data_IF_920354865171
#
_entry.id   IF_920354865171
#
_cell.length_a   1.000
_cell.length_b   1.000
_cell.length_c   1.000
_cell.angle_alpha   90.00
_cell.angle_beta   90.00
_cell.angle_gamma   90.00
#
_symmetry.space_group_name_H-M   'P 1'
#
loop_
_entity.id
_entity.type
_entity.pdbx_description
1 polymer ?
#
# COMPACT_ATOMS: atom_id res chain seq x y z
N UNK A 1 34.68 4.03 5.05
CA UNK A 1 34.35 4.97 4.76
C UNK A 1 32.69 4.12 4.13
N UNK A 2 31.64 3.93 5.19
CA UNK A 2 30.23 3.38 4.52
C UNK A 2 29.61 4.83 4.15
N UNK A 3 29.09 4.28 2.88
CA UNK A 3 28.17 5.48 2.41
C UNK A 3 26.47 5.39 2.61
N UNK A 4 26.60 6.57 3.64
CA UNK A 4 25.00 6.23 4.06
C UNK A 4 24.48 6.81 3.19
N UNK A 5 23.57 5.63 2.60
CA UNK A 5 22.52 5.68 1.89
C UNK A 5 21.09 6.01 2.99
N UNK A 6 20.59 7.64 2.41
CA UNK A 6 19.69 8.24 3.27
C UNK A 6 18.18 7.26 2.53
N UNK A 7 17.88 6.07 3.33
CA UNK A 7 16.27 5.93 2.55
C UNK A 7 15.67 7.06 4.08
N UNK A 8 14.86 7.80 2.88
CA UNK A 8 13.21 8.78 3.55
C UNK A 8 12.11 7.10 3.57
N UNK A 9 12.20 6.78 4.48
CA UNK A 9 11.00 6.26 4.72
C UNK A 9 10.13 7.07 4.39
N UNK A 10 9.17 7.83 3.71
CA UNK A 10 7.92 8.58 3.76
C UNK A 10 7.02 7.84 4.25
N UNK A 11 6.72 8.39 5.14
CA UNK A 11 5.78 8.45 6.45
C UNK A 11 5.33 10.06 6.35
N UNK A 12 4.36 10.02 5.35
CA UNK A 12 3.49 11.67 5.23
C UNK A 12 4.39 13.04 4.70
N UNK A 13 4.55 12.76 3.59
CA UNK A 13 5.20 14.04 2.76
C UNK A 13 4.30 14.19 1.65
N UNK A 14 3.27 15.16 1.39
CA UNK A 14 3.03 15.30 0.84
C UNK A 14 3.44 16.26 -0.41
N UNK A 15 3.62 16.15 -1.65
CA UNK A 15 4.56 16.82 -2.33
C UNK A 15 3.42 18.49 -2.25
N UNK A 16 4.10 19.34 -2.45
CA UNK A 16 3.93 20.60 -2.62
C UNK A 16 2.60 20.66 -3.84
N UNK A 17 1.47 21.50 -3.78
CA UNK A 17 0.18 21.02 -4.32
C UNK A 17 0.65 21.86 -6.23
N UNK A 18 0.02 21.13 -6.76
CA UNK A 18 0.08 21.79 -8.46
C UNK A 18 -0.92 21.31 -9.44
N UNK A 19 -1.92 21.88 -9.42
CA UNK A 19 -3.59 21.75 -9.85
C UNK A 19 -4.38 20.16 -10.40
N UNK A 20 -5.03 20.58 -9.37
CA UNK A 20 -6.37 19.45 -9.34
C UNK A 20 -5.81 18.18 -9.16
N UNK A 21 -5.66 17.53 -7.98
CA UNK A 21 -5.76 16.51 -7.77
C UNK A 21 -7.11 16.22 -6.86
N UNK A 22 -7.67 15.38 -7.08
CA UNK A 22 -8.76 14.97 -6.61
C UNK A 22 -8.72 14.11 -5.06
N UNK A 23 -9.01 13.96 -3.83
CA UNK A 23 -8.47 13.12 -2.95
C UNK A 23 -8.29 11.48 -2.91
N UNK A 24 -7.47 11.28 -3.76
CA UNK A 24 -7.47 9.71 -3.72
C UNK A 24 -6.03 9.15 -2.35
N UNK A 25 -6.97 8.12 -1.50
CA UNK A 25 -5.29 7.54 -0.33
C UNK A 25 -4.46 7.77 -1.04
N UNK A 26 -3.49 7.75 0.29
CA UNK A 26 -2.12 8.07 0.29
C UNK A 26 -1.56 6.42 0.13
N UNK A 27 -1.81 5.37 0.22
CA UNK A 27 -1.80 4.43 -0.26
C UNK A 27 -1.82 3.76 -2.14
N UNK A 28 -2.86 3.60 -2.09
CA UNK A 28 -3.10 3.99 -3.54
C UNK A 28 -2.22 5.26 -4.48
N UNK A 29 -2.36 5.58 -3.95
CA UNK A 29 -1.34 6.97 -4.74
C UNK A 29 -0.02 6.47 -5.16
N UNK A 30 1.19 5.88 -3.97
CA UNK A 30 2.24 4.70 -4.20
C UNK A 30 1.96 3.94 -4.93
N UNK A 31 1.11 3.10 -4.95
CA UNK A 31 1.27 2.04 -6.04
C UNK A 31 1.08 2.53 -6.97
N UNK A 32 0.46 3.87 -7.40
CA UNK A 32 0.17 4.29 -9.06
C UNK A 32 1.77 4.97 -9.19
N UNK A 33 2.51 5.53 -7.92
CA UNK A 33 4.08 5.09 -8.64
C UNK A 33 4.40 4.71 -9.03
N UNK A 34 4.39 2.96 -8.76
CA UNK A 34 5.10 1.32 -9.64
C UNK A 34 4.16 1.00 -10.29
N UNK A 35 3.08 1.61 -11.30
CA UNK A 35 2.49 0.98 -12.23
C UNK A 35 1.18 0.75 -11.97
N UNK A 36 0.45 0.95 -10.76
CA UNK A 36 -0.42 0.56 -10.72
C UNK A 36 -1.85 1.46 -11.09
N UNK A 37 -3.21 1.37 -11.00
CA UNK A 37 -4.28 2.15 -11.87
C UNK A 37 -5.42 1.83 -10.86
N UNK A 38 -6.35 3.30 -11.24
CA UNK A 38 -7.23 3.22 -10.50
C UNK A 38 -8.34 3.62 -11.79
N UNK A 39 -9.59 2.56 -12.17
CA UNK A 39 -10.66 3.87 -13.41
C UNK A 39 -11.58 4.67 -11.87
N UNK A 40 -11.92 5.73 -13.14
CA UNK A 40 -12.33 6.82 -12.69
C UNK A 40 -13.15 7.30 -14.01
N UNK A 41 -14.50 7.59 -13.58
CA UNK A 41 -15.34 8.20 -14.73
C UNK A 41 -15.36 7.81 -15.89
N UNK A 42 -14.43 5.99 -16.15
CA UNK A 42 -14.66 5.49 -17.60
C UNK A 42 -13.30 5.72 -17.61
N UNK A 43 -12.32 6.36 -17.27
CA UNK A 43 -10.83 6.11 -17.46
C UNK A 43 -10.09 5.56 -17.10
N UNK A 44 -8.86 5.12 -17.44
CA UNK A 44 -7.97 4.51 -16.43
C UNK A 44 -6.77 5.33 -15.98
N UNK A 45 -6.74 5.76 -15.06
CA UNK A 45 -5.55 6.82 -14.33
C UNK A 45 -4.70 6.28 -14.07
N UNK A 46 -3.68 6.67 -14.26
CA UNK A 46 -1.98 6.15 -13.67
C UNK A 46 -1.00 7.51 -13.29
N UNK A 47 -0.46 7.25 -12.52
CA UNK A 47 0.81 7.93 -12.20
C UNK A 47 2.20 7.38 -11.91
N UNK A 48 2.59 6.18 -12.87
CA UNK A 48 3.85 5.70 -13.34
C UNK A 48 4.99 6.83 -13.15
N UNK A 49 6.11 6.81 -12.52
CA UNK A 49 7.18 7.59 -12.40
C UNK A 49 8.20 6.80 -12.41
N UNK A 50 8.98 6.90 -14.09
CA UNK A 50 10.23 6.11 -14.82
C UNK A 50 11.03 6.62 -13.38
N UNK A 51 10.93 7.59 -12.95
CA UNK A 51 12.70 7.82 -11.99
C UNK A 51 12.53 6.44 -10.79
N UNK A 52 11.62 5.69 -10.54
CA UNK A 52 11.27 5.35 -9.51
C UNK A 52 11.63 3.64 -9.87
N UNK A 53 12.99 3.42 -9.20
CA UNK A 53 13.46 2.22 -9.78
C UNK A 53 12.87 1.04 -8.91
N UNK A 54 12.10 1.06 -8.09
CA UNK A 54 11.83 -0.51 -7.20
C UNK A 54 11.00 0.18 -6.38
N UNK A 55 9.67 -0.34 -5.99
CA UNK A 55 8.86 0.24 -4.36
C UNK A 55 9.17 -1.04 -2.96
N UNK A 56 8.88 -0.51 -2.44
CA UNK A 56 7.79 -1.01 -0.50
C UNK A 56 6.51 -0.34 -0.60
N UNK A 57 5.86 -1.56 -0.79
CA UNK A 57 4.40 -1.60 -0.05
C UNK A 57 4.31 -2.02 0.98
N UNK A 58 3.47 -1.42 1.66
CA UNK A 58 3.58 -1.70 3.20
C UNK A 58 1.57 -1.64 2.98
N UNK A 59 0.95 -2.87 3.58
CA UNK A 59 -0.42 -2.95 4.16
C UNK A 59 -1.25 -2.70 2.29
N UNK A 60 -0.69 -2.22 1.43
CA UNK A 60 -1.07 -2.15 0.26
C UNK A 60 -2.67 -1.98 0.36
N UNK A 61 -3.21 -1.05 -0.56
CA UNK A 61 -4.67 -1.25 -0.93
C UNK A 61 -4.68 -2.76 -1.63
N UNK A 62 -5.44 -3.56 -1.68
CA UNK A 62 -5.36 -4.52 -2.67
C UNK A 62 -6.47 -4.60 -3.76
N UNK A 63 -6.76 -5.26 -4.42
CA UNK A 63 -7.44 -4.71 -5.84
C UNK A 63 -8.76 -4.83 -6.29
N UNK A 64 -9.45 -3.87 -6.44
CA UNK A 64 -11.05 -3.77 -6.41
C UNK A 64 -12.12 -4.66 -7.27
N UNK A 65 -12.32 -5.62 -6.50
CA UNK A 65 -13.48 -6.31 -6.91
C UNK A 65 -14.53 -6.78 -6.16
N UNK A 66 -15.51 -7.92 -6.65
CA UNK A 66 -16.38 -8.27 -5.80
C UNK A 66 -16.56 -8.36 -4.83
N UNK A 67 -15.75 -9.16 -4.12
CA UNK A 67 -15.25 -8.79 -2.41
C UNK A 67 -15.43 -7.85 -1.47
N UNK A 68 -15.53 -6.76 -2.44
CA UNK A 68 -15.62 -5.04 -1.69
C UNK A 68 -16.88 -5.28 -0.98
N UNK A 69 -16.80 -4.54 0.52
CA UNK A 69 -18.23 -4.28 1.22
C UNK A 69 -18.75 -2.66 -0.04
N UNK A 70 -20.08 -2.95 0.33
CA UNK A 70 -21.23 -1.79 -0.25
C UNK A 70 -20.58 -0.48 0.15
N UNK A 71 -19.61 -0.80 1.34
CA UNK A 71 -18.49 0.78 2.15
C UNK A 71 -17.79 1.01 1.56
N UNK A 72 -16.81 0.19 1.12
CA UNK A 72 -15.55 0.11 0.53
C UNK A 72 -15.24 0.74 -0.93
N UNK A 73 -17.05 -0.05 -1.54
CA UNK A 73 -17.44 0.71 -2.95
C UNK A 73 -17.48 1.94 -3.22
N UNK A 74 -18.02 2.50 -2.07
CA UNK A 74 -17.56 3.98 -2.31
C UNK A 74 -16.42 4.91 -2.32
N UNK A 75 -15.31 4.39 -2.65
CA UNK A 75 -14.11 5.20 -2.71
C UNK A 75 -13.39 4.26 -3.53
N UNK A 76 -13.67 5.24 -4.93
CA UNK A 76 -13.28 5.09 -6.39
C UNK A 76 -11.66 3.91 -5.88
N UNK A 77 -10.69 4.75 -5.26
CA UNK A 77 -9.29 4.01 -5.08
C UNK A 77 -9.21 2.36 -4.52
N UNK A 78 -10.12 2.28 -3.57
CA UNK A 78 -10.56 0.57 -3.03
C UNK A 78 -11.04 0.25 -4.56
N UNK A 79 -12.20 0.77 -4.95
CA UNK A 79 -13.13 0.29 -5.96
C UNK A 79 -12.72 -0.24 -7.29
N UNK A 80 -11.82 0.13 -7.56
CA UNK A 80 -11.05 0.23 -9.21
C UNK A 80 -9.45 0.23 -9.17
N UNK A 81 -8.66 -0.25 -7.57
CA UNK A 81 -7.66 -0.38 -7.80
C UNK A 81 -7.13 -1.54 -9.01
N UNK A 82 -6.24 -1.20 -9.62
CA UNK A 82 -5.49 -2.62 -10.25
C UNK A 82 -3.81 -2.35 -10.82
N UNK A 83 -3.87 -3.88 -10.87
CA UNK A 83 -2.07 -4.13 -10.17
C UNK A 83 -1.50 -4.72 -11.86
N UNK A 84 -2.54 -5.29 -12.46
CA UNK A 84 -2.30 -5.85 -14.21
C UNK A 84 -1.05 -5.33 -14.66
N UNK A 85 -0.51 -3.96 -14.50
CA UNK A 85 0.35 -3.38 -15.69
C UNK A 85 1.13 -2.96 -14.72
N UNK A 86 1.47 -3.59 -13.50
CA UNK A 86 2.40 -2.67 -12.05
C UNK A 86 3.60 -3.71 -12.27
N UNK A 87 4.97 -2.83 -13.14
CA UNK A 87 6.26 -3.47 -14.20
C UNK A 87 6.78 -3.09 -12.84
N UNK A 88 7.32 -2.34 -12.09
CA UNK A 88 8.04 -1.89 -11.23
C UNK A 88 8.84 -2.97 -10.15
N UNK A 89 9.61 -3.56 -9.85
CA UNK A 89 10.17 -4.24 -9.18
C UNK A 89 9.74 -3.54 -7.27
N UNK A 90 8.95 -5.03 -6.89
CA UNK A 90 8.09 -4.20 -5.75
C UNK A 90 8.68 -5.26 -4.56
N UNK A 91 8.77 -4.82 -3.69
CA UNK A 91 8.26 -5.67 -1.83
C UNK A 91 7.38 -4.97 -1.35
N UNK A 92 6.54 -6.06 -1.45
CA UNK A 92 4.91 -6.29 -0.67
C UNK A 92 5.02 -6.68 0.71
N UNK A 93 5.10 -6.06 1.72
CA UNK A 93 4.59 -6.45 2.81
C UNK A 93 3.38 -6.18 3.51
N UNK A 94 3.31 -7.35 3.63
CA UNK A 94 1.56 -7.74 4.78
C UNK A 94 1.56 -7.89 6.20
N UNK A 95 0.60 -8.06 6.74
CA UNK A 95 0.43 -8.85 7.99
C UNK A 95 -0.79 -9.52 7.83
N UNK A 96 -0.25 -10.73 9.03
CA UNK A 96 -1.73 -11.91 8.25
C UNK A 96 -2.48 -11.62 9.32
N UNK A 97 -2.77 -10.62 10.15
CA UNK A 97 -3.77 -10.28 10.51
C UNK A 97 -4.52 -8.43 10.41
N UNK A 98 -4.00 -8.33 9.14
CA UNK A 98 -4.90 -7.12 9.05
C UNK A 98 -6.02 -7.57 7.89
N UNK A 99 -7.03 -7.57 8.85
CA UNK A 99 -8.46 -8.39 8.63
C UNK A 99 -9.19 -7.09 8.84
N UNK A 100 -9.86 -6.94 7.75
CA UNK A 100 -11.03 -5.88 7.48
C UNK A 100 -12.05 -5.94 7.15
N UNK A 101 -12.89 -6.89 7.72
CA UNK A 101 -14.88 -7.32 7.24
C UNK A 101 -15.17 -6.12 7.25
N UNK A 102 -15.00 -4.89 7.59
CA UNK A 102 -16.15 -3.72 6.93
C UNK A 102 -15.42 -3.17 5.43
N UNK A 103 -14.36 -3.64 4.91
CA UNK A 103 -14.01 -3.30 3.79
C UNK A 103 -13.82 -4.97 2.85
N UNK A 104 -13.58 -6.05 3.16
CA UNK A 104 -13.74 -7.07 2.38
C UNK A 104 -13.99 -8.39 3.53
N UNK A 105 -14.44 -9.43 2.37
CA UNK A 105 -15.24 -10.40 3.05
C UNK A 105 -13.57 -11.78 2.59
N UNK A 106 -12.50 -10.95 1.49
CA UNK A 106 -11.05 -11.88 1.58
C UNK A 106 -10.56 -11.79 2.37
N UNK A 107 -10.38 -10.91 3.66
CA UNK A 107 -9.66 -10.59 4.55
C UNK A 107 -8.04 -10.68 4.77
N UNK A 108 -6.92 -10.83 5.49
CA UNK A 108 -5.82 -9.96 5.51
C UNK A 108 -5.09 -10.60 3.67
N UNK A 109 -5.49 -11.57 3.08
CA UNK A 109 -5.14 -11.95 1.59
C UNK A 109 -5.03 -10.24 1.00
N UNK A 110 -6.05 -9.93 1.04
CA UNK A 110 -6.63 -9.12 -0.13
C UNK A 110 -5.04 -7.96 -0.15
N UNK A 111 -4.32 -7.54 0.83
CA UNK A 111 -3.24 -6.59 0.89
C UNK A 111 -1.76 -6.87 -0.11
N UNK A 112 -2.33 -8.49 -0.07
CA UNK A 112 -1.28 -9.59 -1.53
C UNK A 112 -1.15 -9.35 -2.39
N UNK A 113 -2.50 -8.48 -3.28
CA UNK A 113 -3.35 -8.83 -4.62
C UNK A 113 -1.97 -7.84 -5.85
N UNK A 114 -1.45 -6.90 -4.97
CA UNK A 114 0.17 -6.58 -5.81
C UNK A 114 1.12 -7.36 -5.90
N UNK A 115 1.14 -8.16 -4.80
CA UNK A 115 2.39 -9.51 -5.45
C UNK A 115 2.07 -10.52 -6.27
N UNK A 116 0.65 -10.87 -6.18
CA UNK A 116 -0.20 -11.99 -7.36
C UNK A 116 -0.19 -11.58 -7.83
N UNK A 117 -0.87 -10.20 -8.53
CA UNK A 117 -1.86 -9.74 -9.76
C UNK A 117 -0.63 -9.24 -10.57
N UNK A 118 0.19 -8.41 -10.32
CA UNK A 118 1.28 -7.78 -11.11
C UNK A 118 2.17 -8.48 -11.62
N UNK A 119 2.35 -7.65 -13.22
CA UNK A 119 3.34 -9.12 -13.84
C UNK A 119 4.95 -8.37 -14.10
N UNK A 120 5.28 -7.66 -13.10
CA UNK A 120 6.83 -7.07 -12.45
C UNK A 120 7.37 -7.96 -11.54
N UNK A 121 8.45 -8.19 -11.51
CA UNK A 121 9.24 -8.73 -10.42
C UNK A 121 8.62 -8.24 -9.12
N UNK A 122 8.05 -9.47 -8.20
CA UNK A 122 7.54 -9.44 -6.97
C UNK A 122 8.39 -10.16 -5.70
N UNK A 123 8.58 -9.53 -4.66
CA UNK A 123 9.08 -10.61 -3.17
C UNK A 123 7.85 -9.85 -2.34
N UNK A 124 7.25 -11.12 -1.00
CA UNK A 124 6.02 -10.85 -0.64
C UNK A 124 6.87 -11.17 0.96
N UNK A 125 6.70 -10.02 1.78
CA UNK A 125 7.14 -10.60 3.26
C UNK A 125 5.61 -10.49 3.89
N UNK A 126 5.56 -11.34 4.57
CA UNK A 126 4.56 -11.42 5.91
C UNK A 126 4.96 -11.50 6.70
N UNK A 127 4.53 -10.44 7.72
CA UNK A 127 4.43 -10.30 9.21
C UNK A 127 3.34 -11.03 10.29
N UNK A 128 3.69 -11.93 10.61
CA UNK A 128 3.11 -12.64 11.56
C UNK A 128 2.60 -11.84 13.05
N UNK A 129 0.85 -12.22 12.96
CA UNK A 129 0.34 -11.44 14.23
C UNK A 129 0.23 -9.81 14.07
N UNK A 130 0.76 -9.54 12.80
CA UNK A 130 0.45 -8.10 12.44
C UNK A 130 -1.00 -7.52 11.85
N UNK A 131 -1.02 -6.63 12.25
CA UNK A 131 -2.53 -6.19 11.89
C UNK A 131 -2.05 -4.62 10.90
N UNK A 132 -2.98 -3.99 10.51
CA UNK A 132 -2.82 -2.95 9.28
C UNK A 132 -1.80 -1.89 9.33
N UNK A 133 -1.62 -1.58 11.01
CA UNK A 133 -0.19 -0.48 10.85
C UNK A 133 1.00 -1.46 11.38
N UNK A 134 1.01 -2.78 10.68
CA UNK A 134 1.89 -3.94 10.99
C UNK A 134 3.08 -3.40 12.14
N UNK A 135 2.47 -3.05 13.07
CA UNK A 135 3.40 -2.62 14.86
C UNK A 135 3.34 -1.43 15.00
N UNK A 136 3.21 -0.53 13.95
CA UNK A 136 3.69 0.87 14.24
C UNK A 136 2.44 1.47 14.79
N UNK A 137 2.65 2.72 15.39
CA UNK A 137 1.84 3.65 15.75
C UNK A 137 1.66 5.05 14.97
N UNK A 138 -0.01 5.37 15.16
CA UNK A 138 -0.31 6.42 13.80
C UNK A 138 -0.47 7.64 15.06
N UNK A 139 0.27 7.71 16.42
CA UNK A 139 0.29 8.80 16.97
C UNK A 139 0.67 8.18 18.67
N UNK A 140 1.04 9.28 19.41
CA UNK A 140 1.26 8.86 20.79
C UNK A 140 0.05 8.71 21.63
N UNK A 141 -1.05 9.25 21.47
CA UNK A 141 -1.89 8.80 22.62
C UNK A 141 -3.25 8.03 21.52
N UNK A 142 -3.17 7.61 20.19
CA UNK A 142 -3.57 6.51 19.32
C UNK A 142 -3.83 5.53 20.06
N UNK A 143 -5.62 4.96 19.98
CA UNK A 143 -5.90 3.70 20.27
C UNK A 143 -5.90 3.36 18.85
N UNK A 144 -5.50 3.19 17.83
CA UNK A 144 -6.03 3.11 16.23
C UNK A 144 -5.30 1.30 15.99
N UNK A 145 -4.21 1.44 16.72
CA UNK A 145 -3.12 0.69 16.92
C UNK A 145 -3.48 -0.03 17.71
N UNK A 146 -3.66 -1.69 17.63
CA UNK A 146 -3.94 -2.80 18.79
C UNK A 146 -2.76 -3.40 19.17
N UNK A 147 -2.05 -3.61 18.19
CA UNK A 147 -0.79 -4.57 18.27
C UNK A 147 1.22 -4.21 17.95
N UNK A 148 0.97 -2.73 18.56
CA UNK A 148 2.31 -2.67 18.58
C UNK A 148 3.13 -3.28 18.79
N UNK A 149 4.35 -3.33 18.13
CA UNK A 149 5.32 -4.32 18.59
C UNK A 149 6.83 -3.40 17.45
N UNK A 150 7.89 -2.77 18.14
CA UNK A 150 9.11 -1.95 18.02
C UNK A 150 9.77 -2.82 16.86
N UNK A 151 9.72 -4.61 17.34
CA UNK A 151 10.70 -5.73 16.44
C UNK A 151 9.89 -5.95 14.81
N UNK A 152 9.10 -5.62 14.76
CA UNK A 152 8.02 -5.71 13.51
C UNK A 152 8.37 -4.15 13.04
N UNK A 153 8.48 -2.97 13.53
CA UNK A 153 9.01 -2.22 12.98
C UNK A 153 10.16 -1.71 12.37
N UNK A 154 11.48 -2.56 13.60
CA UNK A 154 12.70 -2.60 13.17
C UNK A 154 12.84 -3.75 12.12
N UNK A 155 12.14 -5.02 11.77
CA UNK A 155 12.34 -5.48 10.82
C UNK A 155 12.00 -4.95 8.74
N UNK A 156 10.65 -3.82 9.44
CA UNK A 156 10.52 -2.96 8.04
C UNK A 156 11.03 -2.15 7.95
N UNK A 157 11.69 -1.33 8.75
CA UNK A 157 12.63 -0.09 8.61
C UNK A 157 14.30 -1.08 8.21
N UNK A 158 15.01 -2.15 8.25
CA UNK A 158 15.73 -2.81 7.34
C UNK A 158 15.30 -3.37 5.81
N UNK A 159 14.22 -3.34 5.71
CA UNK A 159 13.91 -3.87 4.28
C UNK A 159 13.29 -2.93 3.39
N UNK A 160 12.94 -1.54 3.91
CA UNK A 160 13.07 -0.21 3.08
C UNK A 160 13.99 0.60 3.39
#
# INVERSE_FOLDING_TARGET
MPATWSFTAFSQVMPRAGRRRRALDGRTERDMLLGASVEEDGHTVRALDERVKAGVLLASTGAGDDHLSDMAKRFTALRTARFDEMTTPTLVIVGDKDDSPELTDRGPAHHADGYHQAPGPKSLLTLHGAEHMLGGITGYDTVETTDEDPERVAVIQRMS
#
